data_IF_429689114386
#
_entry.id   IF_429689114386
#
_cell.length_a   1.000
_cell.length_b   1.000
_cell.length_c   1.000
_cell.angle_alpha   90.00
_cell.angle_beta   90.00
_cell.angle_gamma   90.00
#
_symmetry.space_group_name_H-M   'P 1'
#
loop_
_entity.id
_entity.type
_entity.pdbx_description
1 polymer ?
#
# COMPACT_ATOMS: atom_id res chain seq x y z
N UNK A 1 73.24 32.26 37.23
CA UNK A 1 72.02 31.53 37.28
C UNK A 1 71.01 31.88 37.41
N UNK A 2 69.98 32.74 36.04
CA UNK A 2 69.15 32.12 35.65
C UNK A 2 67.83 31.87 37.15
N UNK A 3 66.80 32.21 36.74
CA UNK A 3 65.93 32.75 35.20
C UNK A 3 64.59 32.94 36.06
N UNK A 4 64.07 34.65 35.77
CA UNK A 4 62.92 35.27 36.01
C UNK A 4 62.13 33.89 35.01
N UNK A 5 60.88 33.80 34.50
CA UNK A 5 60.01 33.11 33.74
C UNK A 5 59.11 34.35 32.92
N UNK A 6 59.23 34.31 32.11
CA UNK A 6 58.37 35.71 31.02
C UNK A 6 56.78 35.19 31.00
N UNK A 7 56.18 36.33 30.55
CA UNK A 7 54.90 36.45 30.23
C UNK A 7 55.07 36.67 28.28
N UNK A 8 54.66 35.95 27.85
CA UNK A 8 54.19 36.14 26.25
C UNK A 8 52.58 35.07 25.89
N UNK A 9 51.84 36.18 25.63
CA UNK A 9 50.79 35.85 24.54
C UNK A 9 50.83 35.32 23.33
N UNK A 10 50.22 34.73 22.88
CA UNK A 10 49.43 33.97 21.24
C UNK A 10 48.73 32.81 21.67
N UNK A 11 47.56 33.40 21.33
CA UNK A 11 46.47 33.01 19.69
C UNK A 11 46.33 31.39 19.84
N UNK A 12 44.64 31.49 19.36
CA UNK A 12 44.15 30.31 19.32
C UNK A 12 44.05 28.84 19.06
N UNK A 13 43.01 28.25 19.56
CA UNK A 13 41.95 27.69 18.32
C UNK A 13 40.24 28.14 18.84
N UNK A 14 38.94 28.36 18.04
CA UNK A 14 38.17 28.25 18.23
C UNK A 14 37.51 26.88 17.92
N UNK A 15 37.68 26.07 18.60
CA UNK A 15 37.07 24.70 18.75
C UNK A 15 35.74 24.26 19.52
N UNK A 16 35.10 24.96 17.93
CA UNK A 16 33.13 24.53 17.93
C UNK A 16 33.20 23.13 18.11
N UNK A 17 32.41 22.84 19.50
CA UNK A 17 32.40 21.49 19.96
C UNK A 17 30.51 21.58 19.54
N UNK A 18 30.62 20.73 18.20
CA UNK A 18 29.67 20.31 17.85
C UNK A 18 29.26 19.16 18.54
N UNK A 19 29.13 18.64 19.73
CA UNK A 19 28.57 17.79 20.21
C UNK A 19 27.16 17.40 19.98
N UNK A 20 27.25 16.28 19.11
CA UNK A 20 26.26 15.21 18.69
C UNK A 20 25.38 14.93 19.68
N UNK A 21 24.14 15.76 19.44
CA UNK A 21 23.10 15.57 20.10
C UNK A 21 22.63 14.88 18.77
N UNK A 22 21.46 13.81 18.91
CA UNK A 22 21.26 12.93 18.17
C UNK A 22 19.97 13.55 17.43
N UNK A 23 19.59 13.49 16.16
CA UNK A 23 18.20 14.40 15.70
C UNK A 23 17.37 13.37 15.67
N UNK A 24 16.24 13.15 16.83
CA UNK A 24 14.70 12.81 16.94
C UNK A 24 14.16 13.73 16.13
N UNK A 25 14.03 13.91 14.67
CA UNK A 25 13.17 14.46 14.50
C UNK A 25 12.71 13.65 12.72
N UNK A 26 11.97 12.73 12.73
CA UNK A 26 11.22 11.69 12.08
C UNK A 26 9.53 12.84 12.21
N UNK A 27 9.09 13.23 12.95
CA UNK A 27 7.80 13.05 13.59
C UNK A 27 7.20 14.60 12.60
N UNK A 28 7.89 15.64 12.03
CA UNK A 28 7.16 16.91 11.97
C UNK A 28 7.25 16.81 10.52
N UNK A 29 7.85 16.58 9.64
CA UNK A 29 7.88 15.99 8.20
C UNK A 29 6.95 14.80 7.77
N UNK A 30 6.73 13.80 8.47
CA UNK A 30 5.50 12.87 8.79
C UNK A 30 4.65 13.36 8.64
N UNK A 31 3.92 14.36 9.64
CA UNK A 31 3.03 14.67 10.06
C UNK A 31 2.61 15.69 9.01
N UNK A 32 3.47 16.27 7.91
CA UNK A 32 2.96 17.07 7.14
C UNK A 32 2.89 16.31 5.58
N UNK A 33 3.56 14.96 5.95
CA UNK A 33 3.18 14.65 4.24
C UNK A 33 1.68 13.77 4.42
N UNK A 34 1.28 13.10 5.92
CA UNK A 34 -0.21 12.46 5.60
C UNK A 34 -0.96 13.34 5.88
N UNK A 35 -1.11 14.84 6.24
CA UNK A 35 -2.36 16.17 5.57
C UNK A 35 -1.81 16.10 4.62
N UNK A 36 -0.94 16.42 3.88
CA UNK A 36 -1.26 16.50 2.18
C UNK A 36 -1.69 15.35 1.70
N UNK A 37 -1.29 14.26 1.76
CA UNK A 37 -1.78 13.12 1.19
C UNK A 37 -3.22 12.94 1.42
N UNK A 38 -3.58 13.38 2.82
CA UNK A 38 -4.85 13.48 2.86
C UNK A 38 -6.11 14.56 1.74
N UNK A 39 -5.49 16.01 1.75
CA UNK A 39 -5.83 16.79 1.03
C UNK A 39 -5.62 16.41 -0.38
N UNK A 40 -5.08 15.33 -0.75
CA UNK A 40 -4.66 15.48 -2.11
C UNK A 40 -5.92 14.42 -2.64
N UNK A 41 -5.97 13.29 -1.38
CA UNK A 41 -7.16 12.28 -1.46
C UNK A 41 -8.54 12.98 -1.76
N UNK A 42 -8.96 14.13 -0.45
CA UNK A 42 -10.31 14.55 -0.90
C UNK A 42 -10.49 15.66 -1.89
N UNK A 43 -9.64 15.85 -3.20
CA UNK A 43 -9.30 16.42 -4.23
C UNK A 43 -10.09 15.40 -5.24
N UNK A 44 -8.93 14.45 -5.60
CA UNK A 44 -9.01 13.26 -6.21
C UNK A 44 -10.72 12.78 -6.09
N UNK A 45 -11.00 12.71 -4.96
CA UNK A 45 -12.68 11.95 -4.40
C UNK A 45 -13.67 12.98 -4.76
N UNK A 46 -13.30 13.94 -5.32
CA UNK A 46 -14.05 14.84 -5.52
C UNK A 46 -14.50 15.57 -6.99
N UNK A 47 -13.37 15.69 -7.46
CA UNK A 47 -13.31 16.08 -9.44
C UNK A 47 -13.56 14.60 -10.12
N UNK A 48 -13.43 13.39 -9.47
CA UNK A 48 -13.51 12.28 -10.34
C UNK A 48 -15.13 11.84 -10.24
N UNK A 49 -15.86 11.23 -11.12
CA UNK A 49 -16.83 10.62 -11.03
C UNK A 49 -17.20 9.72 -10.85
N UNK A 50 -18.12 9.35 -9.38
CA UNK A 50 -17.69 7.88 -8.98
C UNK A 50 -19.17 7.06 -9.01
N UNK A 51 -19.41 6.46 -10.51
CA UNK A 51 -20.66 5.72 -10.59
C UNK A 51 -20.56 4.31 -10.78
N UNK A 52 -21.30 3.51 -10.78
CA UNK A 52 -21.08 1.92 -11.01
C UNK A 52 -20.81 1.96 -12.44
N UNK A 53 -19.67 1.36 -12.61
CA UNK A 53 -18.73 1.39 -14.07
C UNK A 53 -18.24 -0.06 -14.40
N UNK A 54 -18.18 -0.11 -15.72
CA UNK A 54 -17.53 -1.85 -15.98
C UNK A 54 -16.43 -1.92 -15.22
N UNK A 55 -15.87 -3.25 -14.92
CA UNK A 55 -14.84 -3.97 -14.81
C UNK A 55 -13.46 -3.27 -15.86
N UNK A 56 -12.82 -2.29 -15.03
CA UNK A 56 -11.51 -1.86 -15.86
C UNK A 56 -11.82 -0.61 -15.99
N UNK A 57 -12.86 0.56 -16.12
CA UNK A 57 -13.03 1.67 -15.51
C UNK A 57 -12.58 2.18 -14.41
N UNK A 58 -12.02 3.26 -14.42
CA UNK A 58 -11.72 3.85 -12.52
C UNK A 58 -12.99 4.27 -12.58
N UNK A 59 -13.80 4.13 -11.76
CA UNK A 59 -15.37 3.95 -11.18
C UNK A 59 -15.20 3.40 -9.89
N UNK A 60 -16.55 3.46 -8.72
CA UNK A 60 -16.82 2.57 -7.52
C UNK A 60 -17.53 3.58 -6.70
N UNK A 61 -18.17 2.86 -5.44
CA UNK A 61 -19.11 3.45 -5.14
C UNK A 61 -18.97 3.88 -3.18
N UNK A 62 -17.72 2.76 -3.55
CA UNK A 62 -17.23 3.03 -1.83
C UNK A 62 -15.43 3.16 -1.81
N UNK A 63 -14.56 4.10 -0.15
CA UNK A 63 -13.95 3.81 -0.08
C UNK A 63 -13.73 3.60 1.01
N UNK A 64 -11.73 3.56 1.50
CA UNK A 64 -11.32 3.52 2.76
C UNK A 64 -9.98 3.57 2.67
N UNK A 65 -9.64 4.08 3.85
CA UNK A 65 -8.43 4.90 3.83
C UNK A 65 -7.61 3.56 4.96
N UNK A 66 -6.26 3.03 3.96
CA UNK A 66 -5.26 2.35 5.47
C UNK A 66 -4.02 2.56 5.48
N UNK A 67 -2.81 2.50 6.02
CA UNK A 67 -1.26 1.95 5.87
C UNK A 67 -1.08 0.88 5.48
N UNK A 68 -0.54 0.88 4.77
CA UNK A 68 -0.42 -0.71 4.03
C UNK A 68 1.15 -1.11 4.30
N UNK A 69 2.05 -0.12 4.09
CA UNK A 69 3.39 -0.04 4.19
C UNK A 69 3.84 -0.06 5.55
N UNK A 70 3.24 0.87 6.20
CA UNK A 70 3.53 1.09 7.87
C UNK A 70 4.41 2.35 7.98
N UNK A 71 4.70 3.43 6.99
CA UNK A 71 4.54 4.74 7.22
C UNK A 71 3.78 5.70 7.81
N UNK A 72 2.84 5.48 7.98
CA UNK A 72 1.86 6.44 8.89
C UNK A 72 1.52 7.30 7.65
N UNK A 73 1.21 6.98 6.39
CA UNK A 73 0.61 7.48 5.50
C UNK A 73 -0.29 6.72 5.06
N UNK A 74 -1.76 6.57 5.06
CA UNK A 74 -2.40 5.64 4.45
C UNK A 74 -3.16 5.53 2.70
N UNK A 75 -3.22 4.31 2.10
CA UNK A 75 -3.34 4.59 1.17
C UNK A 75 -4.42 4.40 1.38
N UNK A 76 -5.12 5.37 -0.56
CA UNK A 76 -6.66 5.29 -0.69
C UNK A 76 -7.18 3.92 -1.19
N UNK A 77 -8.03 3.54 -0.80
CA UNK A 77 -8.57 2.44 -1.51
C UNK A 77 -10.27 2.62 -1.93
N UNK A 78 -10.43 1.99 -3.32
CA UNK A 78 -11.47 2.74 -3.84
C UNK A 78 -12.45 0.93 -4.34
N UNK A 79 -13.31 0.54 -4.13
CA UNK A 79 -14.08 -0.35 -4.39
C UNK A 79 -14.73 0.01 -6.00
N UNK A 80 -14.14 -0.62 -6.67
CA UNK A 80 -14.79 -0.38 -8.33
C UNK A 80 -15.87 -0.86 -8.89
N UNK A 81 -16.73 -1.81 -7.72
CA UNK A 81 -17.54 -2.58 -8.59
C UNK A 81 -18.61 -3.69 -7.47
N UNK A 82 -19.47 -4.05 -7.42
CA UNK A 82 -20.32 -5.52 -7.12
C UNK A 82 -20.32 -5.79 -8.47
N UNK A 83 -20.38 -6.68 -8.83
CA UNK A 83 -21.25 -7.89 -10.11
C UNK A 83 -21.90 -8.54 -9.27
N UNK A 84 -22.88 -9.46 -10.06
CA UNK A 84 -23.98 -9.90 -9.41
C UNK A 84 -23.98 -10.83 -9.11
N UNK A 85 -22.99 -11.59 -8.55
CA UNK A 85 -22.39 -12.34 -8.04
C UNK A 85 -21.72 -12.47 -6.31
N UNK A 86 -21.54 -11.06 -6.36
CA UNK A 86 -20.96 -10.45 -5.12
C UNK A 86 -19.63 -10.25 -4.95
N UNK A 87 -19.10 -10.38 -5.88
CA UNK A 87 -17.26 -9.78 -5.99
C UNK A 87 -16.92 -8.58 -6.33
N UNK A 88 -15.69 -7.94 -5.95
CA UNK A 88 -15.48 -7.08 -5.75
C UNK A 88 -14.12 -6.36 -6.58
N UNK A 89 -13.89 -5.46 -7.09
CA UNK A 89 -12.83 -5.15 -7.66
C UNK A 89 -12.21 -3.79 -6.82
N UNK A 90 -11.09 -3.45 -6.90
CA UNK A 90 -10.51 -3.02 -5.83
C UNK A 90 -9.25 -2.00 -6.98
N UNK A 91 -9.05 -0.51 -6.52
CA UNK A 91 -8.36 -0.12 -6.45
C UNK A 91 -7.42 0.90 -5.50
N UNK A 92 -6.22 1.33 -5.74
CA UNK A 92 -5.45 1.33 -4.74
C UNK A 92 -4.31 2.41 -5.14
N UNK A 93 -4.34 3.64 -4.36
CA UNK A 93 -3.77 4.76 -4.62
C UNK A 93 -3.28 5.67 -3.83
N UNK A 94 -1.71 5.98 -3.88
CA UNK A 94 -0.94 6.42 -3.23
C UNK A 94 -0.60 7.90 -3.18
N UNK A 95 0.08 8.70 -2.17
CA UNK A 95 0.24 10.28 -2.82
C UNK A 95 1.84 10.15 -3.17
N UNK A 96 1.93 10.87 -4.15
CA UNK A 96 3.40 11.30 -4.50
C UNK A 96 3.62 12.42 -3.74
N UNK A 97 4.79 12.29 -2.93
CA UNK A 97 4.98 13.59 -2.15
C UNK A 97 6.12 14.26 -3.15
N UNK A 98 6.46 14.03 -3.65
CA UNK A 98 7.53 14.66 -4.82
C UNK A 98 7.14 15.47 -5.89
N UNK A 99 6.08 14.95 -6.28
CA UNK A 99 5.10 15.67 -7.67
C UNK A 99 3.78 16.06 -7.10
N UNK A 100 3.41 15.36 -5.55
CA UNK A 100 2.15 16.25 -5.40
C UNK A 100 0.66 15.71 -5.61
N UNK A 101 1.13 14.66 -6.57
CA UNK A 101 -0.77 14.20 -6.92
C UNK A 101 -0.97 12.19 -6.69
N UNK A 102 -2.14 12.43 -6.74
CA UNK A 102 -2.71 11.15 -6.32
C UNK A 102 -2.52 9.83 -7.16
N UNK A 103 -1.47 9.00 -7.23
CA UNK A 103 -0.75 8.04 -7.61
C UNK A 103 -1.76 6.26 -7.99
N UNK A 104 -2.35 5.99 -9.31
CA UNK A 104 -2.61 4.21 -9.01
C UNK A 104 -1.66 3.42 -8.48
N UNK A 105 -1.35 3.06 -7.35
CA UNK A 105 -0.36 1.48 -7.66
C UNK A 105 -0.69 0.17 -7.72
N UNK A 106 -2.17 0.12 -7.61
CA UNK A 106 -2.73 -0.56 -8.15
C UNK A 106 -4.19 -1.09 -8.88
N UNK A 107 -4.66 -1.73 -9.70
CA UNK A 107 -6.05 -1.89 -10.31
C UNK A 107 -6.17 -3.66 -9.92
N UNK A 108 -7.17 -4.27 -9.40
CA UNK A 108 -7.55 -5.47 -9.82
C UNK A 108 -8.45 -5.67 -10.99
N UNK A 109 -8.02 -6.08 -11.89
CA UNK A 109 -8.54 -5.91 -13.51
C UNK A 109 -9.85 -6.89 -12.82
N UNK A 110 -10.00 -8.14 -12.55
CA UNK A 110 -10.45 -9.30 -12.53
C UNK A 110 -11.67 -9.42 -11.53
N UNK A 111 -12.08 -8.67 -10.70
CA UNK A 111 -12.95 -8.84 -10.08
C UNK A 111 -12.73 -9.80 -8.35
N UNK A 112 -11.41 -9.17 -8.14
CA UNK A 112 -10.59 -9.90 -6.95
C UNK A 112 -11.25 -9.69 -5.78
N UNK A 113 -10.96 -10.91 -4.82
CA UNK A 113 -10.90 -10.49 -3.21
C UNK A 113 -9.82 -9.76 -2.80
N UNK A 114 -9.71 -8.69 -2.49
CA UNK A 114 -8.31 -8.16 -1.79
C UNK A 114 -7.89 -8.33 -0.56
N UNK A 115 -7.47 -9.25 0.17
CA UNK A 115 -6.43 -9.30 1.45
C UNK A 115 -5.89 -8.56 2.32
N UNK A 116 -5.45 -7.97 2.97
CA UNK A 116 -4.15 -7.59 3.68
C UNK A 116 -3.56 -8.14 5.25
N UNK A 117 -2.55 -8.51 5.11
CA UNK A 117 -1.88 -9.04 5.95
C UNK A 117 -0.83 -8.33 6.93
N UNK A 118 -1.60 -8.12 8.06
CA UNK A 118 -1.01 -6.44 8.59
C UNK A 118 0.31 -7.15 9.41
N UNK A 119 0.58 -8.20 9.40
CA UNK A 119 1.99 -8.60 10.22
C UNK A 119 3.05 -8.62 9.26
N UNK A 120 2.62 -9.15 7.58
CA UNK A 120 3.69 -8.69 7.05
C UNK A 120 3.68 -8.26 5.91
N UNK A 121 2.11 -7.19 6.50
CA UNK A 121 2.35 -6.24 5.24
C UNK A 121 2.03 -6.29 3.66
N UNK A 122 1.32 -7.70 3.57
CA UNK A 122 1.17 -7.99 2.16
C UNK A 122 -0.22 -8.19 1.87
N UNK A 123 -0.46 -7.37 0.75
CA UNK A 123 -1.80 -7.41 -0.40
C UNK A 123 -1.43 -8.51 -0.81
N UNK A 124 -2.90 -9.25 -1.36
CA UNK A 124 -2.99 -10.32 -1.72
C UNK A 124 -4.30 -10.41 -2.55
N UNK A 125 -4.46 -10.06 -3.81
CA UNK A 125 -5.54 -10.44 -4.72
C UNK A 125 -5.67 -12.10 -4.96
N UNK A 126 -7.28 -11.94 -5.13
CA UNK A 126 -7.07 -13.48 -4.81
C UNK A 126 -8.77 -13.49 -6.08
N UNK A 127 -7.81 -13.60 -6.97
CA UNK A 127 -9.27 -14.53 -8.16
C UNK A 127 -9.73 -15.48 -7.99
N UNK A 128 -11.04 -15.93 -8.06
CA UNK A 128 -11.87 -17.28 -8.40
C UNK A 128 -12.80 -17.45 -8.67
N UNK A 129 -12.48 -18.20 -9.78
CA UNK A 129 -13.99 -18.79 -11.03
C UNK A 129 -14.16 -20.13 -11.03
N UNK A 130 -15.03 -20.50 -11.77
CA UNK A 130 -15.29 -21.89 -12.00
C UNK A 130 -14.07 -22.91 -12.43
N UNK A 131 -13.49 -22.06 -13.30
CA UNK A 131 -12.07 -22.68 -14.12
C UNK A 131 -10.90 -21.90 -13.64
N UNK A 132 -10.51 -21.01 -12.89
CA UNK A 132 -9.12 -20.71 -12.19
C UNK A 132 -9.22 -20.35 -10.26
N UNK A 133 -8.32 -20.76 -10.16
CA UNK A 133 -7.93 -20.09 -8.67
C UNK A 133 -6.69 -19.14 -8.56
N UNK A 134 -6.19 -17.62 -8.97
CA UNK A 134 -5.35 -17.09 -8.58
C UNK A 134 -5.00 -16.09 -7.70
N UNK A 135 -4.01 -16.10 -7.18
CA UNK A 135 -3.68 -15.27 -6.03
C UNK A 135 -2.51 -14.96 -6.81
N UNK A 136 -2.21 -13.65 -6.02
CA UNK A 136 -1.33 -12.41 -6.49
C UNK A 136 -0.97 -11.79 -4.79
N UNK A 137 0.45 -11.84 -4.24
CA UNK A 137 1.01 -11.16 -3.34
C UNK A 137 1.71 -10.07 -3.60
N UNK A 138 1.54 -9.11 -3.28
CA UNK A 138 2.75 -8.33 -2.78
C UNK A 138 2.51 -6.90 -2.04
N UNK A 139 3.82 -6.05 -1.74
CA UNK A 139 4.01 -5.10 -0.42
C UNK A 139 3.96 -4.11 -1.49
N UNK A 140 3.45 -2.52 -0.64
CA UNK A 140 4.06 -1.67 -0.58
C UNK A 140 5.48 -1.22 -0.53
N UNK A 141 6.08 -0.32 -1.18
CA UNK A 141 7.58 0.02 -0.70
C UNK A 141 6.97 1.05 0.15
N UNK A 142 8.33 1.67 1.30
CA UNK A 142 8.05 3.12 1.68
C UNK A 142 8.19 4.51 0.69
N UNK A 143 8.28 3.80 -0.66
CA UNK A 143 8.16 4.69 -1.71
C UNK A 143 7.56 5.04 -2.65
N UNK A 144 6.12 4.33 -2.34
CA UNK A 144 4.74 4.73 -2.92
C UNK A 144 4.88 3.61 -4.06
N UNK A 145 5.72 2.67 -4.20
CA UNK A 145 6.12 1.69 -5.16
C UNK A 145 5.56 0.02 -5.20
N UNK A 146 4.54 -0.57 -5.99
CA UNK A 146 4.35 -1.87 -5.34
C UNK A 146 5.41 -3.02 -5.60
N UNK A 147 5.84 -4.13 -4.99
CA UNK A 147 6.80 -5.38 -5.28
C UNK A 147 6.45 -6.55 -5.13
N UNK A 148 5.92 -7.34 -6.48
CA UNK A 148 5.93 -8.60 -6.20
C UNK A 148 6.62 -9.26 -5.30
N UNK A 149 5.80 -10.11 -4.31
CA UNK A 149 6.12 -11.45 -3.56
C UNK A 149 5.77 -12.99 -4.17
N UNK A 150 4.86 -12.85 -4.26
CA UNK A 150 4.59 -14.63 -4.83
C UNK A 150 3.18 -13.96 -5.98
N UNK A 151 3.18 -15.67 -7.15
CA UNK A 151 1.94 -15.72 -7.59
C UNK A 151 1.52 -16.57 -7.44
N UNK A 152 0.62 -17.60 -7.65
CA UNK A 152 0.01 -18.46 -7.65
C UNK A 152 -0.89 -18.92 -8.74
N UNK A 153 -1.38 -20.11 -9.27
CA UNK A 153 -2.60 -19.94 -10.30
C UNK A 153 -2.67 -21.28 -10.40
N UNK A 154 -4.02 -22.06 -10.46
CA UNK A 154 -4.64 -23.13 -10.62
C UNK A 154 -5.46 -23.16 -11.40
N UNK A 155 -5.55 -23.97 -12.48
CA UNK A 155 -6.52 -24.02 -13.59
C UNK A 155 -7.02 -25.41 -13.34
N UNK A 156 -8.63 -25.30 -13.51
CA UNK A 156 -9.52 -26.36 -13.19
C UNK A 156 -10.57 -26.25 -14.17
N UNK A 157 -10.60 -27.74 -15.14
CA UNK A 157 -11.57 -27.78 -15.95
C UNK A 157 -12.20 -29.17 -16.11
N UNK A 158 -13.28 -28.74 -16.45
CA UNK A 158 -14.54 -29.77 -15.67
C UNK A 158 -13.82 -30.75 -15.08
N UNK A 159 -13.87 -30.04 -13.32
CA UNK A 159 -13.66 -30.99 -12.29
C UNK A 159 -11.95 -31.27 -12.25
N UNK A 160 -11.52 -31.59 -13.26
CA UNK A 160 -10.17 -31.75 -13.04
C UNK A 160 -8.64 -30.82 -13.28
N UNK A 161 -8.24 -30.48 -12.46
CA UNK A 161 -6.93 -29.25 -12.16
C UNK A 161 -6.09 -29.73 -13.56
N UNK A 162 -6.01 -29.48 -14.13
CA UNK A 162 -5.04 -28.82 -16.01
C UNK A 162 -3.54 -28.48 -15.33
N UNK A 163 -3.48 -27.85 -14.59
CA UNK A 163 -1.94 -26.85 -14.37
C UNK A 163 -2.29 -25.99 -13.00
N UNK A 164 -0.86 -25.92 -12.65
CA UNK A 164 -0.69 -25.51 -11.21
C UNK A 164 0.77 -24.57 -11.52
N UNK A 165 0.87 -23.51 -11.16
CA UNK A 165 1.76 -22.54 -10.68
C UNK A 165 2.19 -21.53 -9.51
N UNK A 166 3.70 -21.64 -9.20
CA UNK A 166 4.09 -20.88 -8.44
C UNK A 166 5.01 -19.93 -9.02
N UNK A 167 4.91 -18.66 -8.81
CA UNK A 167 6.08 -17.76 -9.31
C UNK A 167 6.27 -17.83 -11.14
N UNK A 168 5.59 -18.47 -11.59
CA UNK A 168 5.27 -18.84 -13.29
C UNK A 168 5.94 -20.04 -13.04
N UNK A 169 6.55 -20.42 -12.54
CA UNK A 169 6.89 -22.26 -12.51
C UNK A 169 5.92 -23.32 -12.45
N UNK A 170 5.88 -24.00 -13.28
CA UNK A 170 4.88 -25.58 -12.89
C UNK A 170 4.74 -25.97 -11.59
N UNK A 171 4.28 -26.76 -10.73
CA UNK A 171 4.11 -26.89 -9.48
C UNK A 171 2.94 -28.01 -9.02
N UNK A 172 3.00 -28.91 -8.38
CA UNK A 172 1.86 -29.82 -7.99
C UNK A 172 0.75 -28.93 -7.82
N UNK A 173 -0.66 -29.46 -7.75
CA UNK A 173 -1.65 -28.84 -6.96
C UNK A 173 -1.81 -28.43 -5.77
N UNK A 174 -1.43 -29.85 -5.16
CA UNK A 174 -0.76 -29.64 -3.18
C UNK A 174 -0.12 -28.60 -2.97
N UNK A 175 0.61 -28.45 -3.78
CA UNK A 175 2.04 -27.83 -3.56
C UNK A 175 1.44 -25.75 -3.73
N UNK A 176 0.73 -25.93 -4.49
CA UNK A 176 0.38 -24.70 -5.17
C UNK A 176 -1.07 -23.81 -4.29
N UNK A 177 -1.74 -24.94 -3.91
CA UNK A 177 -2.90 -25.05 -2.69
C UNK A 177 -2.51 -24.42 -1.64
N UNK A 178 -1.16 -25.24 -0.88
CA UNK A 178 -0.73 -25.08 0.38
C UNK A 178 0.08 -24.22 0.41
N UNK A 179 0.09 -23.07 -0.77
CA UNK A 179 1.03 -21.77 -0.92
C UNK A 179 -0.50 -20.80 -0.55
N UNK A 180 -0.99 -21.14 -1.58
CA UNK A 180 -2.35 -19.86 -1.43
C UNK A 180 -2.47 -19.88 -0.01
N UNK A 181 -3.23 -20.91 0.44
CA UNK A 181 -3.87 -21.23 1.99
C UNK A 181 -2.75 -20.43 3.09
N UNK A 182 -1.65 -20.47 2.88
CA UNK A 182 -0.04 -19.80 3.81
C UNK A 182 -0.64 -18.66 3.68
N UNK A 183 -0.64 -17.76 2.23
CA UNK A 183 -1.07 -16.30 2.59
C UNK A 183 -2.27 -15.67 2.76
N UNK A 184 -3.19 -16.08 2.68
CA UNK A 184 -4.57 -16.07 3.14
C UNK A 184 -4.55 -16.25 4.67
N UNK A 185 -3.62 -17.39 5.49
CA UNK A 185 -3.67 -17.34 7.12
C UNK A 185 -3.25 -16.10 7.49
N UNK A 186 -4.68 -15.27 8.33
CA UNK A 186 -4.52 -14.33 9.18
C UNK A 186 -5.01 -12.90 7.79
N UNK A 187 -4.93 -13.10 6.88
CA UNK A 187 -5.02 -12.00 6.24
C UNK A 187 -6.41 -11.86 6.37
N UNK A 188 -6.76 -10.04 6.43
CA UNK A 188 -8.32 -9.76 6.24
C UNK A 188 -8.48 -9.32 4.97
N UNK A 189 -9.55 -9.64 4.31
CA UNK A 189 -10.77 -9.00 3.44
C UNK A 189 -10.69 -7.35 3.59
N UNK A 190 -9.87 -6.74 2.63
CA UNK A 190 -9.77 -5.13 2.67
C UNK A 190 -11.24 -4.61 2.46
N UNK A 191 -11.74 -3.68 3.18
CA UNK A 191 -13.15 -3.03 3.72
C UNK A 191 -12.61 -1.43 2.94
N UNK A 192 -14.38 -1.46 2.30
CA UNK A 192 -13.73 0.57 2.17
C UNK A 192 -15.28 0.48 2.20
N UNK A 193 -15.37 0.70 3.49
CA UNK A 193 -17.00 0.95 4.48
C UNK A 193 -17.55 2.30 4.07
N UNK A 194 -17.01 3.65 3.56
CA UNK A 194 -17.71 4.75 3.22
C UNK A 194 -17.76 5.36 1.60
N UNK A 195 -19.03 4.84 1.44
CA UNK A 195 -19.90 5.42 0.65
C UNK A 195 -18.84 7.15 -0.03
N UNK A 196 -18.58 7.02 -1.60
CA UNK A 196 -18.01 8.29 -1.76
C UNK A 196 -19.30 9.29 -2.14
N UNK A 197 -18.83 10.25 -0.97
CA UNK A 197 -20.14 11.31 -1.19
C UNK A 197 -19.30 12.91 0.00
N UNK A 198 -19.77 14.12 -0.40
CA UNK A 198 -18.94 15.30 0.36
C UNK A 198 -19.16 14.79 1.72
N UNK A 199 -20.31 14.16 2.51
CA UNK A 199 -20.53 13.94 4.20
C UNK A 199 -19.25 13.21 4.53
N UNK A 200 -19.13 11.93 3.53
CA UNK A 200 -18.13 11.16 4.22
C UNK A 200 -17.10 11.59 3.74
N UNK A 201 -16.58 12.04 2.61
CA UNK A 201 -15.24 12.75 2.47
C UNK A 201 -14.43 14.12 3.65
N UNK A 202 -15.78 14.55 4.05
CA UNK A 202 -15.20 15.53 5.09
C UNK A 202 -15.23 14.74 6.37
N UNK A 203 -15.88 13.75 6.66
CA UNK A 203 -15.68 13.42 7.37
C UNK A 203 -14.43 12.26 8.31
N UNK A 204 -14.05 11.32 6.80
CA UNK A 204 -13.28 10.19 6.53
C UNK A 204 -11.75 10.61 6.47
N UNK A 205 -11.83 11.59 5.57
CA UNK A 205 -10.77 12.00 5.14
C UNK A 205 -9.97 13.10 5.44
N UNK A 206 -9.24 12.95 6.93
CA UNK A 206 -8.72 14.06 7.66
C UNK A 206 -7.32 13.73 8.37
#
# INVERSE_FOLDING_TARGET
MKKMKKIVSVVMILSVVIACGVLNTPQVVMASQKSDALSAYKVFLKENKWDEGEAGTLSGKYFGLKDLNGDKIPELIINQGENKKGKRAYAIFTYNAKEKYVDELYCSWLLDECYYNSEKKYIIDKATSDVSEELRVFKITKKGNYKDVMSATMQNYDGKYTSAMVNGKKASYKKTKSKIDSYLEKAKLIKTPYKINSKNIKKYVK
#
